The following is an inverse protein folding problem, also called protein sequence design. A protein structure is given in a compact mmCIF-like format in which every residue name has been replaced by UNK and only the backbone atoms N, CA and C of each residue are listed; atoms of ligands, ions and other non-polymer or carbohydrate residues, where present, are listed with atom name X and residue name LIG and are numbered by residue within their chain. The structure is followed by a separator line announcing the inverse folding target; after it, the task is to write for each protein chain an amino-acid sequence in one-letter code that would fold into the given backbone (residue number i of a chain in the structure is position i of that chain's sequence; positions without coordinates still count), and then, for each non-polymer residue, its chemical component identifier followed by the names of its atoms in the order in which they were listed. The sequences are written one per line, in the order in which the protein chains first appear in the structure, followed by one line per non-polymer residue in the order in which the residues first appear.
data_IF_273358344311
#
_entry.id   IF_273358344311
#
_cell.length_a   1.000
_cell.length_b   1.000
_cell.length_c   1.000
_cell.angle_alpha   90.00
_cell.angle_beta   90.00
_cell.angle_gamma   90.00
#
_symmetry.space_group_name_H-M   'P 1'
#
loop_
_entity.id
_entity.type
_entity.pdbx_description
1 polymer ?
#
# COMPACT_ATOMS: atom_id res chain seq x y z
N UNK A 1 -11.50 6.60 -12.58
CA UNK A 1 -10.05 7.13 -12.63
C UNK A 1 -10.68 8.37 -11.30
N UNK A 2 -11.69 8.95 -11.59
CA UNK A 2 -12.42 10.39 -10.60
C UNK A 2 -12.28 9.53 -9.43
N UNK A 3 -12.86 8.40 -9.11
CA UNK A 3 -12.53 7.84 -7.82
C UNK A 3 -11.41 7.79 -6.86
N UNK A 4 -10.41 6.70 -8.03
CA UNK A 4 -9.26 6.62 -7.30
C UNK A 4 -8.42 8.08 -6.80
N UNK A 5 -8.42 9.47 -8.15
CA UNK A 5 -8.43 10.77 -7.45
C UNK A 5 -9.41 11.13 -6.14
N UNK A 6 -10.36 11.05 -5.63
CA UNK A 6 -11.00 11.61 -4.93
C UNK A 6 -10.49 10.75 -3.54
N UNK A 7 -10.07 9.63 -3.74
CA UNK A 7 -9.31 9.06 -2.47
C UNK A 7 -7.74 8.99 -2.13
N UNK A 8 -7.17 9.47 -3.42
CA UNK A 8 -6.24 10.06 -2.60
C UNK A 8 -5.70 11.83 -2.42
N UNK A 9 -6.78 12.44 -3.16
CA UNK A 9 -7.38 14.01 -2.49
C UNK A 9 -7.32 13.77 -1.07
N UNK A 10 -8.62 12.97 -0.42
CA UNK A 10 -8.58 12.82 0.54
C UNK A 10 -7.60 12.05 1.71
N UNK A 11 -6.76 11.48 1.26
CA UNK A 11 -5.13 11.19 2.11
C UNK A 11 -4.42 11.97 2.10
N UNK A 12 -4.68 12.85 0.98
CA UNK A 12 -3.87 14.07 1.15
C UNK A 12 -4.39 15.36 2.02
N UNK A 13 -5.66 15.37 2.01
CA UNK A 13 -6.21 15.95 2.91
C UNK A 13 -5.97 15.41 4.52
N UNK A 14 -6.42 14.12 4.77
CA UNK A 14 -6.25 13.79 5.89
C UNK A 14 -4.80 13.74 6.53
N UNK A 15 -3.45 13.97 5.80
CA UNK A 15 -2.39 14.11 5.88
C UNK A 15 -1.86 15.83 6.22
N UNK A 16 -2.59 16.49 5.73
CA UNK A 16 -2.37 18.21 5.87
C UNK A 16 -2.95 18.24 7.63
N UNK A 17 -4.65 17.34 7.78
CA UNK A 17 -4.87 17.42 8.81
C UNK A 17 -3.92 16.87 10.17
N UNK A 18 -3.72 15.83 10.17
CA UNK A 18 -2.75 14.67 11.26
C UNK A 18 -1.26 14.83 10.98
N UNK A 19 -0.74 15.62 10.41
CA UNK A 19 0.36 15.87 10.06
C UNK A 19 1.11 16.47 11.65
N UNK A 20 0.50 17.14 12.37
CA UNK A 20 1.21 17.69 13.57
C UNK A 20 1.30 16.55 14.24
N UNK A 21 -0.02 15.64 14.46
CA UNK A 21 -0.02 14.69 15.44
C UNK A 21 0.86 13.88 15.37
N UNK A 22 0.81 13.34 13.90
CA UNK A 22 2.08 12.22 13.43
C UNK A 22 3.44 12.69 13.88
N UNK A 23 3.78 13.99 13.36
CA UNK A 23 5.20 14.49 13.85
C UNK A 23 5.32 14.70 15.31
N UNK A 24 4.48 14.96 16.31
CA UNK A 24 4.07 14.42 17.81
C UNK A 24 4.51 13.18 18.06
N UNK A 25 4.16 12.78 17.15
CA UNK A 25 4.49 11.15 17.99
C UNK A 25 5.36 10.46 17.72
N UNK A 26 6.54 10.78 16.63
CA UNK A 26 7.71 10.66 16.20
C UNK A 26 8.47 10.77 17.46
N UNK A 27 8.27 12.08 17.57
CA UNK A 27 9.45 13.24 18.81
C UNK A 27 9.15 12.33 19.99
N UNK A 28 7.54 12.02 20.21
CA UNK A 28 7.96 10.87 21.89
C UNK A 28 8.46 9.41 21.28
N UNK A 29 8.76 9.30 20.34
CA UNK A 29 8.93 7.85 19.82
C UNK A 29 10.69 7.90 20.06
N UNK A 30 10.99 9.03 19.50
CA UNK A 30 12.33 9.32 19.48
C UNK A 30 13.19 9.70 20.83
N UNK A 31 12.05 10.19 21.89
CA UNK A 31 12.69 10.18 22.79
C UNK A 31 13.10 11.60 23.51
N UNK A 32 12.43 12.78 22.09
CA UNK A 32 12.60 13.80 21.83
C UNK A 32 11.89 14.89 22.99
N UNK A 33 10.63 14.31 23.07
CA UNK A 33 9.58 15.04 24.37
C UNK A 33 9.02 13.95 24.68
N UNK A 34 8.94 14.22 26.75
CA UNK A 34 8.43 13.45 27.30
C UNK A 34 7.02 13.25 27.34
N UNK A 35 6.49 12.37 27.80
CA UNK A 35 4.64 12.50 27.97
C UNK A 35 4.38 13.24 28.71
N UNK A 36 3.73 14.21 28.37
CA UNK A 36 3.07 14.90 29.15
C UNK A 36 1.37 14.79 28.68
N UNK A 37 0.37 15.01 29.54
CA UNK A 37 -1.13 15.71 29.65
C UNK A 37 -1.85 15.19 28.25
N UNK A 38 -0.99 16.43 27.47
CA UNK A 38 -1.71 15.90 25.87
C UNK A 38 -1.38 14.20 25.31
N UNK A 39 0.03 13.60 25.49
CA UNK A 39 -0.04 12.66 24.69
C UNK A 39 -1.18 11.55 24.43
N UNK A 40 -1.32 11.22 25.61
CA UNK A 40 -2.90 10.20 24.52
C UNK A 40 -3.65 10.92 24.23
N UNK A 41 -4.08 12.39 23.80
CA UNK A 41 -4.79 12.49 22.58
C UNK A 41 -4.20 12.28 21.24
N UNK A 42 -3.16 13.03 21.32
CA UNK A 42 -2.23 12.70 20.47
C UNK A 42 -1.62 12.22 19.58
N UNK A 43 -1.64 11.16 20.28
CA UNK A 43 -1.72 9.68 20.22
C UNK A 43 -2.71 8.69 19.27
N UNK A 44 -3.89 9.12 19.84
CA UNK A 44 -4.91 7.95 19.62
C UNK A 44 -5.27 9.14 18.09
N UNK A 45 -5.14 10.53 18.14
CA UNK A 45 -5.78 10.89 16.61
C UNK A 45 -4.52 10.69 16.08
N UNK A 46 -3.31 10.63 15.99
CA UNK A 46 -2.34 9.79 15.07
C UNK A 46 -2.48 8.88 14.43
N UNK A 47 -2.84 7.96 15.36
CA UNK A 47 -3.05 6.43 15.42
C UNK A 47 -4.52 6.39 14.34
N UNK A 48 -5.70 6.96 14.57
CA UNK A 48 -6.88 7.17 13.85
C UNK A 48 -6.69 7.61 12.43
N UNK A 49 -6.03 8.58 12.16
CA UNK A 49 -5.20 9.60 11.34
C UNK A 49 -4.86 8.56 9.98
N UNK A 50 -3.24 7.64 10.71
CA UNK A 50 -2.77 6.95 9.88
C UNK A 50 -3.82 5.84 9.49
N UNK A 51 -3.92 4.73 10.48
CA UNK A 51 -5.23 4.33 9.85
C UNK A 51 -5.93 4.11 8.66
N UNK A 52 -6.42 5.69 9.09
CA UNK A 52 -7.96 5.99 7.88
C UNK A 52 -7.08 6.02 6.99
N UNK A 53 -6.08 7.20 6.38
CA UNK A 53 -5.59 6.99 5.26
C UNK A 53 -4.41 6.21 4.92
N UNK A 54 -4.49 4.86 5.49
CA UNK A 54 -4.19 3.47 5.03
C UNK A 54 -5.15 2.83 4.58
N UNK A 55 -6.24 2.76 5.35
CA UNK A 55 -7.17 1.78 4.56
C UNK A 55 -7.64 2.50 3.21
N UNK A 56 -7.89 3.60 3.50
CA UNK A 56 -8.34 4.76 2.11
C UNK A 56 -7.25 4.38 1.13
N UNK A 57 -5.96 4.31 1.03
CA UNK A 57 -4.56 4.01 0.43
C UNK A 57 -4.92 2.49 -0.21
N UNK A 58 -4.94 1.72 0.69
CA UNK A 58 -5.09 0.26 0.24
C UNK A 58 -6.71 -0.24 -0.65
N UNK A 59 -7.48 0.97 -0.27
CA UNK A 59 -8.80 0.19 -1.57
C UNK A 59 -8.63 1.46 -2.86
N UNK A 60 -7.52 2.79 -2.57
CA UNK A 60 -7.17 3.51 -4.04
C UNK A 60 -6.23 2.64 -4.83
N UNK A 61 -5.71 2.08 -3.71
CA UNK A 61 -4.25 0.88 -5.24
C UNK A 61 -5.25 -0.17 -5.58
N UNK A 62 -6.03 -0.71 -4.72
CA UNK A 62 -7.40 -1.83 -5.36
C UNK A 62 -7.88 -1.24 -6.32
N UNK A 63 -8.59 0.25 -6.51
CA UNK A 63 -8.87 0.43 -7.84
C UNK A 63 -8.37 1.02 -8.99
N UNK A 64 -6.91 1.42 -8.36
CA UNK A 64 -6.27 1.30 -9.64
C UNK A 64 -5.49 0.32 -10.37
N UNK A 65 -5.63 -1.30 -9.80
CA UNK A 65 -4.96 -2.17 -10.10
C UNK A 65 -6.31 -2.89 -10.90
N UNK A 66 -7.39 -2.88 -10.73
CA UNK A 66 -8.61 -3.13 -11.48
C UNK A 66 -8.80 -2.33 -12.67
N UNK A 67 -8.20 -1.23 -12.64
CA UNK A 67 -8.52 0.18 -14.17
C UNK A 67 -7.56 -0.65 -14.97
N UNK A 68 -6.25 -1.36 -14.34
CA UNK A 68 -5.33 -1.83 -15.26
C UNK A 68 -5.63 -3.16 -15.56
N UNK A 69 -6.40 -3.92 -15.23
CA UNK A 69 -7.23 -5.10 -16.05
C UNK A 69 -7.96 -4.62 -16.61
N UNK A 70 -9.17 -3.72 -16.40
CA UNK A 70 -10.09 -3.42 -17.23
C UNK A 70 -9.50 -2.60 -18.60
N UNK A 71 -8.23 -1.87 -18.13
CA UNK A 71 -7.58 -1.75 -19.88
C UNK A 71 -7.19 -2.94 -20.28
N UNK A 72 -6.17 -3.47 -20.01
CA UNK A 72 -5.90 -5.06 -20.27
C UNK A 72 -7.17 -5.74 -21.23
N UNK A 73 -8.06 -5.75 -20.25
CA UNK A 73 -9.52 -6.90 -20.70
C UNK A 73 -9.62 -6.29 -21.98
N UNK A 74 -9.82 -4.67 -22.41
CA UNK A 74 -10.39 -3.75 -23.75
C UNK A 74 -9.15 -4.68 -24.62
N UNK A 75 -7.93 -4.61 -24.44
CA UNK A 75 -7.11 -5.08 -25.29
C UNK A 75 -6.75 -6.07 -25.70
N UNK A 76 -7.24 -7.45 -25.43
CA UNK A 76 -7.39 -8.14 -25.35
C UNK A 76 -8.49 -9.41 -26.11
N UNK A 77 -9.97 -9.07 -25.73
CA UNK A 77 -11.00 -9.03 -26.02
C UNK A 77 -11.42 -10.32 -26.54
N UNK A 78 -10.30 -10.08 -27.67
CA UNK A 78 -10.68 -11.42 -28.93
C UNK A 78 -9.96 -12.95 -28.83
N UNK A 79 -8.88 -12.94 -27.92
CA UNK A 79 -8.29 -13.89 -27.61
C UNK A 79 -9.17 -15.13 -26.30
N UNK A 80 -9.74 -16.18 -26.40
CA UNK A 80 -10.19 -16.88 -25.46
C UNK A 80 -9.51 -16.85 -24.40
N UNK A 81 -8.39 -17.59 -24.40
CA UNK A 81 -7.49 -17.80 -23.63
C UNK A 81 -6.99 -16.72 -23.00
N UNK A 82 -6.74 -15.57 -23.27
CA UNK A 82 -5.98 -14.32 -22.76
C UNK A 82 -7.17 -13.86 -21.61
N UNK A 83 -8.39 -13.83 -21.93
CA UNK A 83 -9.73 -13.44 -21.31
C UNK A 83 -9.84 -14.59 -20.21
N UNK A 84 -9.31 -16.26 -20.24
CA UNK A 84 -9.45 -16.76 -18.77
C UNK A 84 -8.42 -16.48 -17.98
N UNK A 85 -6.69 -16.33 -18.53
CA UNK A 85 -6.00 -15.48 -17.35
C UNK A 85 -6.23 -14.15 -17.22
N UNK A 86 -6.83 -13.57 -17.73
CA UNK A 86 -7.04 -12.35 -17.47
C UNK A 86 -8.36 -12.27 -15.77
N UNK A 87 -9.28 -13.33 -16.07
CA UNK A 87 -10.47 -13.72 -15.12
C UNK A 87 -9.90 -13.96 -13.40
N UNK A 88 -8.47 -14.72 -13.77
CA UNK A 88 -7.61 -15.67 -13.01
C UNK A 88 -6.69 -14.94 -12.11
N UNK A 89 -6.08 -13.75 -13.17
CA UNK A 89 -5.62 -12.69 -12.63
C UNK A 89 -6.56 -11.81 -11.66
N UNK A 90 -7.53 -11.12 -12.30
CA UNK A 90 -8.65 -10.37 -11.64
C UNK A 90 -9.04 -10.82 -9.95
N UNK A 91 -9.65 -12.24 -10.12
CA UNK A 91 -9.40 -12.80 -8.53
C UNK A 91 -8.56 -12.86 -8.06
N UNK A 92 -7.09 -12.74 -8.68
CA UNK A 92 -6.22 -12.92 -7.25
C UNK A 92 -6.19 -11.64 -7.06
N UNK A 93 -6.12 -10.31 -7.76
CA UNK A 93 -5.55 -9.31 -7.46
C UNK A 93 -6.83 -8.80 -6.11
N UNK A 94 -8.00 -8.98 -7.01
CA UNK A 94 -8.78 -8.66 -5.87
C UNK A 94 -9.42 -9.10 -4.38
N UNK A 95 -8.90 -10.59 -4.56
CA UNK A 95 -8.20 -11.21 -2.94
C UNK A 95 -7.36 -10.97 -2.43
N UNK A 96 -5.78 -10.50 -3.04
CA UNK A 96 -4.68 -10.01 -2.54
C UNK A 96 -5.54 -8.58 -1.74
N UNK A 97 -5.98 -7.58 -2.21
CA UNK A 97 -6.26 -6.07 -1.85
C UNK A 97 -7.13 -6.98 -0.66
N UNK A 98 -8.58 -7.68 -0.40
CA UNK A 98 -9.51 -7.62 0.30
C UNK A 98 -8.57 -8.37 1.61
N UNK A 99 -7.08 -9.17 1.10
CA UNK A 99 -6.42 -9.90 1.93
C UNK A 99 -5.82 -8.32 2.91
N UNK A 100 -5.62 -7.63 2.39
CA UNK A 100 -4.65 -6.56 2.80
C UNK A 100 -5.62 -5.48 3.59
N UNK A 101 -6.87 -5.70 3.29
CA UNK A 101 -7.59 -4.70 4.13
C UNK A 101 -7.85 -5.43 5.44
N UNK A 102 -8.47 -6.47 5.06
CA UNK A 102 -8.80 -7.49 6.40
C UNK A 102 -8.01 -8.01 7.02
N UNK A 103 -6.60 -8.23 6.86
CA UNK A 103 -5.92 -8.63 8.22
C UNK A 103 -5.29 -6.90 8.89
N UNK A 104 -6.07 -6.02 8.70
CA UNK A 104 -5.52 -5.04 9.34
C UNK A 104 -6.40 -5.00 10.69
N UNK A 105 -6.07 -4.89 11.56
CA UNK A 105 -6.23 -4.75 13.15
C UNK A 105 -6.94 -3.67 13.70
N UNK A 106 -8.11 -3.36 12.66
CA UNK A 106 -9.06 -2.00 13.17
C UNK A 106 -9.34 -1.66 14.74
N UNK A 107 -9.30 -2.88 15.70
CA UNK A 107 -8.87 -2.63 17.09
C UNK A 107 -7.63 -2.25 17.77
N UNK A 108 -6.83 -2.28 17.07
CA UNK A 108 -5.29 -1.28 17.54
C UNK A 108 -5.62 -0.18 17.08
N UNK A 109 -5.98 0.49 15.97
CA UNK A 109 -5.91 1.58 15.58
C UNK A 109 -7.24 2.67 15.65
N UNK A 110 -8.16 1.80 16.06
CA UNK A 110 -9.70 2.82 16.14
C UNK A 110 -10.00 2.76 17.42
N UNK A 111 -9.59 2.18 18.29
CA UNK A 111 -10.28 1.89 20.12
C UNK A 111 -8.68 3.19 20.59
N UNK A 112 -9.60 3.03 21.73
CA UNK A 112 -8.37 3.89 22.95
C UNK A 112 -7.35 3.60 23.05
N UNK A 113 -6.41 4.60 23.44
CA UNK A 113 -5.40 4.38 23.77
C UNK A 113 -5.01 3.39 24.96
N UNK A 114 -5.54 3.11 26.10
CA UNK A 114 -5.52 2.36 26.97
C UNK A 114 -5.82 0.67 26.65
N UNK A 115 -6.85 0.71 25.82
CA UNK A 115 -6.82 -0.97 24.71
C UNK A 115 -5.72 -1.07 24.47
N UNK A 116 -5.35 0.21 23.24
CA UNK A 116 -3.82 0.00 22.23
C UNK A 116 -2.77 -0.24 23.41
N UNK A 117 -2.59 0.33 24.02
CA UNK A 117 -1.15 0.08 25.34
C UNK A 117 -1.01 -1.08 26.08
N UNK A 118 -2.19 -1.33 26.48
CA UNK A 118 -2.69 -3.41 27.08
C UNK A 118 -2.14 -3.97 26.15
N UNK A 119 -2.84 -4.27 24.50
CA UNK A 119 -3.09 -4.59 23.91
C UNK A 119 -2.38 -5.30 22.65
N UNK A 120 -2.06 -4.03 21.89
CA UNK A 120 -0.79 -3.79 20.88
C UNK A 120 0.01 -3.87 21.15
N UNK A 121 0.61 -3.57 22.28
CA UNK A 121 2.34 -3.33 22.36
C UNK A 121 2.84 -4.84 22.61
N UNK A 122 2.04 -5.81 23.18
CA UNK A 122 2.35 -7.66 23.18
C UNK A 122 3.66 -7.81 22.33
N UNK A 123 4.69 -8.48 22.52
CA UNK A 123 5.45 -8.71 21.61
C UNK A 123 4.77 -9.85 20.61
N UNK A 124 3.82 -10.83 20.95
CA UNK A 124 3.31 -11.52 20.34
C UNK A 124 2.10 -10.93 19.31
N UNK A 125 1.31 -9.98 19.42
CA UNK A 125 0.57 -9.24 18.57
C UNK A 125 1.67 -8.15 17.61
N UNK A 126 2.90 -7.48 18.28
CA UNK A 126 3.55 -6.85 17.47
C UNK A 126 4.24 -7.97 15.86
N UNK A 127 4.91 -8.87 16.81
CA UNK A 127 5.43 -9.85 15.58
C UNK A 127 4.30 -10.34 14.54
N UNK A 128 3.15 -10.45 15.43
CA UNK A 128 1.94 -10.40 14.22
C UNK A 128 1.64 -9.49 12.85
N UNK A 129 2.02 -8.21 13.52
CA UNK A 129 1.80 -7.14 12.70
C UNK A 129 3.19 -7.15 11.55
N UNK A 130 4.04 -7.80 12.32
CA UNK A 130 5.66 -7.62 11.43
C UNK A 130 5.23 -8.63 9.99
N UNK A 131 5.17 -9.98 10.66
CA UNK A 131 4.66 -10.78 9.80
C UNK A 131 3.62 -10.49 8.19
N UNK A 132 2.47 -9.61 8.56
CA UNK A 132 1.77 -9.15 8.04
C UNK A 132 2.20 -8.34 6.72
N UNK A 133 2.44 -7.32 7.78
CA UNK A 133 3.34 -6.48 6.81
C UNK A 133 4.16 -7.16 5.95
N UNK A 134 4.95 -8.08 6.14
CA UNK A 134 6.08 -8.51 4.98
C UNK A 134 5.06 -9.44 3.83
N UNK A 135 3.94 -9.97 4.48
CA UNK A 135 2.89 -10.28 3.67
C UNK A 135 1.93 -9.75 3.03
N UNK A 136 1.63 -8.94 2.97
CA UNK A 136 0.83 -7.90 2.36
C UNK A 136 1.63 -7.40 1.27
N UNK A 137 3.43 -7.04 1.39
CA UNK A 137 4.37 -6.64 0.22
C UNK A 137 4.69 -7.72 -0.66
N UNK A 138 4.54 -8.96 -0.38
CA UNK A 138 4.74 -10.17 -1.11
C UNK A 138 3.23 -9.93 -1.45
N UNK A 139 2.10 -9.75 -1.47
CA UNK A 139 0.69 -10.17 -2.03
C UNK A 139 0.81 -9.03 -2.80
N UNK A 140 1.11 -7.74 -2.85
CA UNK A 140 1.41 -6.60 -3.69
C UNK A 140 2.48 -6.43 -5.18
N UNK A 141 3.45 -7.63 -4.49
CA UNK A 141 4.67 -7.62 -5.79
C UNK A 141 3.92 -8.72 -6.57
N UNK A 142 3.48 -9.69 -5.97
CA UNK A 142 2.86 -10.94 -7.04
C UNK A 142 1.80 -10.56 -7.52
N UNK A 143 0.50 -9.38 -7.26
CA UNK A 143 -0.57 -9.04 -8.01
C UNK A 143 -0.24 -8.47 -9.18
N UNK A 144 0.96 -7.35 -8.57
CA UNK A 144 1.71 -6.48 -10.18
C UNK A 144 2.51 -7.02 -10.77
N UNK A 145 3.08 -8.34 -10.33
CA UNK A 145 3.82 -8.89 -11.29
C UNK A 145 3.12 -9.49 -12.31
N UNK A 146 1.97 -10.30 -11.82
CA UNK A 146 1.01 -11.03 -12.70
C UNK A 146 0.26 -9.92 -13.58
N UNK A 147 -0.16 -8.65 -13.48
CA UNK A 147 -0.60 -7.61 -14.21
C UNK A 147 0.37 -6.98 -15.34
N UNK A 148 2.02 -7.52 -14.96
CA UNK A 148 2.86 -6.90 -16.31
C UNK A 148 3.05 -7.77 -16.75
N UNK A 149 2.54 -9.32 -16.78
CA UNK A 149 2.53 -10.25 -17.40
C UNK A 149 1.81 -10.32 -18.98
N UNK A 150 0.71 -9.22 -19.12
CA UNK A 150 -0.60 -8.77 -19.88
C UNK A 150 0.38 -8.33 -20.98
N UNK A 151 0.92 -6.49 -20.51
CA UNK A 151 1.40 -6.07 -21.66
C UNK A 151 2.67 -6.97 -22.36
N UNK A 152 3.66 -7.56 -21.70
CA UNK A 152 4.53 -8.42 -22.06
C UNK A 152 4.01 -9.54 -22.90
N UNK A 153 3.18 -10.33 -23.24
CA UNK A 153 3.02 -11.03 -23.82
C UNK A 153 2.33 -10.71 -24.90
N UNK A 154 1.59 -8.94 -24.89
CA UNK A 154 1.03 -8.56 -26.22
C UNK A 154 2.37 -7.93 -26.95
N UNK A 155 3.45 -7.60 -26.40
CA UNK A 155 4.65 -7.05 -27.15
C UNK A 155 5.71 -8.34 -27.51
N UNK A 156 5.25 -9.51 -27.23
CA UNK A 156 6.00 -10.76 -27.48
C UNK A 156 5.25 -11.08 -28.56
N UNK A 157 4.07 -11.00 -29.51
CA UNK A 157 3.12 -11.78 -29.96
C UNK A 157 2.68 -10.67 -31.55
N UNK A 158 3.13 -9.20 -31.05
CA UNK A 158 2.73 -8.48 -32.26
C UNK A 158 3.65 -7.14 -32.72
N UNK A 159 3.28 -7.39 -34.13
CA UNK A 159 4.54 -6.36 -35.20
C UNK A 159 3.40 -4.83 -35.00
N UNK A 160 3.48 -4.22 -34.15
CA UNK A 160 2.70 -3.30 -33.42
C UNK A 160 3.74 -1.98 -33.77
N UNK A 161 3.05 -0.70 -34.55
CA UNK A 161 3.73 0.63 -34.70
C UNK A 161 3.60 1.22 -33.38
N UNK A 162 4.97 2.23 -33.79
CA UNK A 162 5.91 2.61 -32.49
C UNK A 162 5.14 3.35 -31.35
N UNK A 163 4.05 4.06 -31.63
CA UNK A 163 2.81 4.51 -31.11
C UNK A 163 2.62 4.25 -29.83
N UNK A 164 2.12 2.73 -30.55
CA UNK A 164 1.34 1.59 -29.19
C UNK A 164 2.13 0.92 -28.55
N UNK A 165 3.63 1.24 -29.32
CA UNK A 165 5.06 0.40 -28.16
C UNK A 165 5.31 1.42 -27.30
N UNK A 166 5.22 2.39 -27.54
CA UNK A 166 5.69 3.38 -26.56
C UNK A 166 4.72 3.76 -24.99
N UNK A 167 3.19 3.20 -25.68
CA UNK A 167 2.22 3.69 -24.52
C UNK A 167 2.58 2.53 -23.70
N UNK A 168 2.73 1.09 -24.26
CA UNK A 168 2.90 -0.34 -23.99
C UNK A 168 4.19 -0.11 -22.50
N UNK A 169 5.15 0.23 -23.30
CA UNK A 169 6.34 0.62 -22.65
C UNK A 169 6.34 1.47 -21.47
N UNK A 170 5.53 2.99 -21.79
CA UNK A 170 5.49 3.81 -20.79
C UNK A 170 4.29 2.89 -19.28
N UNK A 171 3.51 1.96 -19.29
CA UNK A 171 2.83 1.12 -18.77
C UNK A 171 3.71 0.27 -18.07
N UNK A 172 4.53 -0.21 -18.81
CA UNK A 172 5.57 -1.55 -17.70
C UNK A 172 6.24 -0.78 -17.42
N UNK A 173 7.23 0.42 -17.58
CA UNK A 173 7.85 1.23 -16.29
C UNK A 173 6.78 1.21 -15.42
N UNK A 174 6.03 2.24 -15.64
CA UNK A 174 4.81 2.53 -14.67
C UNK A 174 4.39 1.42 -13.48
N UNK A 175 4.13 0.41 -13.92
CA UNK A 175 4.13 -0.53 -13.08
C UNK A 175 5.80 -1.25 -12.42
N UNK A 176 6.13 -1.30 -13.23
CA UNK A 176 7.86 -1.38 -12.56
C UNK A 176 8.14 -0.75 -11.56
N UNK A 177 8.03 0.68 -11.65
CA UNK A 177 7.71 1.71 -10.96
C UNK A 177 7.33 1.55 -9.29
N UNK A 178 6.06 0.79 -9.45
CA UNK A 178 5.11 0.61 -7.95
C UNK A 178 5.79 -0.49 -7.75
N UNK A 179 6.07 -1.40 -8.45
CA UNK A 179 6.81 -2.66 -7.27
C UNK A 179 7.87 -1.83 -6.47
N UNK A 180 9.19 -0.88 -7.47
CA UNK A 180 9.78 -0.67 -6.88
C UNK A 180 9.70 0.07 -5.60
N UNK A 181 8.42 1.01 -5.66
CA UNK A 181 8.25 1.47 -4.36
C UNK A 181 7.43 1.04 -2.94
N UNK A 182 6.65 -0.39 -3.21
CA UNK A 182 6.39 -1.53 -2.56
C UNK A 182 7.20 -2.06 -1.81
N UNK A 183 8.94 -2.19 -2.42
CA UNK A 183 10.02 -3.14 -2.28
C UNK A 183 10.81 -1.99 -1.19
N UNK A 184 10.75 -0.63 -1.68
CA UNK A 184 11.35 0.23 -0.56
C UNK A 184 9.99 0.37 0.78
N UNK A 185 8.93 0.42 0.71
CA UNK A 185 7.95 0.26 1.66
C UNK A 185 7.72 -0.91 2.87
N UNK A 186 8.39 -2.52 2.03
CA UNK A 186 9.13 -3.19 2.53
C UNK A 186 9.99 -4.02 3.47
N UNK A 187 10.89 -2.88 2.54
CA UNK A 187 12.62 -2.96 3.46
C UNK A 187 12.94 -2.37 4.62
N UNK A 188 12.55 -1.57 5.11
CA UNK A 188 12.23 -1.53 6.57
C UNK A 188 11.71 -2.36 7.39
N UNK A 189 10.82 -3.27 7.25
CA UNK A 189 10.51 -4.18 7.92
C UNK A 189 11.45 -5.63 8.16
N UNK A 190 11.63 -5.95 6.79
CA UNK A 190 13.32 -6.66 6.34
C UNK A 190 14.63 -6.14 7.82
N UNK A 191 14.90 -5.09 7.73
CA UNK A 191 15.65 -4.50 8.50
C UNK A 191 15.21 -4.83 10.44
N UNK A 192 13.80 -4.56 10.56
CA UNK A 192 13.24 -4.59 12.45
C UNK A 192 12.91 -5.89 12.56
N UNK A 193 12.69 -6.61 11.51
CA UNK A 193 12.49 -8.22 11.94
C UNK A 193 13.65 -9.04 12.30
N UNK A 194 15.13 -8.55 11.65
CA UNK A 194 16.33 -9.01 12.12
C UNK A 194 16.30 -8.58 13.44
N UNK A 195 16.05 -7.12 13.52
CA UNK A 195 16.68 -6.33 15.07
C UNK A 195 15.48 -6.81 16.24
N UNK A 196 14.03 -7.34 15.56
CA UNK A 196 13.37 -7.74 17.21
C UNK A 196 13.69 -9.31 17.46
N UNK A 197 14.54 -9.91 16.49
CA UNK A 197 14.93 -11.30 16.94
C UNK A 197 15.68 -11.30 17.92
N UNK A 198 16.72 -10.05 17.73
CA UNK A 198 17.98 -9.33 18.44
C UNK A 198 17.13 -8.82 19.78
N UNK A 199 16.25 -8.57 20.34
CA UNK A 199 15.91 -7.96 21.90
C UNK A 199 15.90 -6.72 21.77
N UNK A 200 16.13 -5.67 20.82
CA UNK A 200 15.99 -4.55 20.39
C UNK A 200 14.93 -3.93 20.18
N UNK A 201 14.58 -3.25 21.00
CA UNK A 201 13.28 -2.67 21.00
C UNK A 201 12.75 -1.76 19.95
N UNK A 202 12.65 -1.76 19.01
CA UNK A 202 11.78 -0.94 17.52
C UNK A 202 10.80 -0.25 17.57
N UNK A 203 11.38 1.21 17.05
CA UNK A 203 10.00 2.14 16.97
C UNK A 203 9.26 1.63 15.47
N UNK A 204 8.18 1.45 15.53
CA UNK A 204 7.44 1.20 14.12
C UNK A 204 7.62 2.69 13.33
N UNK A 205 7.95 3.40 12.80
CA UNK A 205 8.34 4.30 11.64
C UNK A 205 6.87 4.52 11.30
N UNK A 206 5.60 4.86 11.21
CA UNK A 206 4.50 5.50 11.25
C UNK A 206 4.56 6.29 9.98
N UNK A 207 5.65 7.64 10.28
CA UNK A 207 5.71 8.58 9.42
C UNK A 207 6.01 7.71 8.05
N UNK A 208 7.29 6.71 8.29
CA UNK A 208 7.72 5.71 6.78
C UNK A 208 6.86 5.25 6.37
N UNK A 209 5.67 4.49 6.73
CA UNK A 209 4.99 3.88 6.04
C UNK A 209 3.86 4.26 5.60
N UNK A 210 3.44 5.61 6.00
CA UNK A 210 2.11 6.29 5.48
C UNK A 210 3.19 7.48 4.09
N UNK A 211 4.22 7.88 4.31
CA UNK A 211 5.02 8.24 3.14
C UNK A 211 4.83 7.43 2.14
N UNK A 212 5.51 6.16 1.93
CA UNK A 212 5.84 5.00 0.79
C UNK A 212 4.57 4.41 0.40
N UNK A 213 3.43 4.50 1.45
CA UNK A 213 1.95 3.79 0.92
C UNK A 213 1.72 5.36 -0.35
N UNK A 214 1.83 6.56 0.36
CA UNK A 214 1.11 7.64 -0.39
C UNK A 214 1.90 7.80 -1.33
N UNK A 215 2.59 7.78 -1.95
CA UNK A 215 4.09 7.20 -2.75
C UNK A 215 3.10 6.37 -3.58
N UNK A 216 3.19 5.25 -3.70
CA UNK A 216 2.96 4.17 -4.23
C UNK A 216 1.18 4.48 -4.89
N UNK A 217 0.52 4.79 -4.10
CA UNK A 217 -1.12 5.12 -4.21
C UNK A 217 -0.70 6.64 -5.85
N UNK A 218 -0.06 7.45 -5.41
CA UNK A 218 0.28 8.99 -6.59
C UNK A 218 0.82 8.16 -7.08
N UNK A 219 1.95 7.67 -7.66
CA UNK A 219 2.38 7.22 -8.75
C UNK A 219 1.49 5.70 -9.40
N UNK A 220 0.96 5.31 -9.02
CA UNK A 220 -0.37 4.20 -9.43
C UNK A 220 -1.15 4.84 -9.79
N UNK A 221 -1.52 5.77 -9.03
CA UNK A 221 -2.86 6.86 -10.04
C UNK A 221 -2.50 7.56 -11.16
N UNK A 222 -1.36 8.27 -10.98
CA UNK A 222 -0.77 8.59 -11.94
C UNK A 222 -0.33 8.28 -13.30
N UNK A 223 0.15 7.06 -13.21
CA UNK A 223 0.27 5.60 -14.38
C UNK A 223 -0.91 4.96 -14.53
N UNK A 224 -1.98 5.41 -14.15
CA UNK A 224 -3.33 4.88 -14.62
C UNK A 224 -4.38 5.97 -15.11
N UNK A 225 -3.70 7.60 -15.28
CA UNK A 225 -4.69 8.24 -16.00
C UNK A 225 -4.29 8.54 -17.62
N UNK A 226 -3.28 7.81 -17.29
CA UNK A 226 -2.30 8.24 -19.58
C UNK A 226 -2.90 6.85 -19.61
N UNK A 227 -3.78 6.08 -19.50
CA UNK A 227 -4.21 5.12 -20.31
C UNK A 227 -5.92 4.97 -20.60
#
# INVERSE_FOLDING_TARGET
MIFALALLLSVAALGQVFLDDVYEVVRFENGEKLPDASFPRVMENGLHGFGTAMTISLVGILAVKINFLLFFKRLGTQIPSYLIFWYIVLFVTVACGATNIGLMDYKCVFESLEYTLQHCTQRSRLKRYFDFQIVSVILDVVSDALIICFPVVILWNVRISLRKKIILSCTFGLVALTIAVTIVRGSVFGGSYKSFNKNESQNLNMGWMWFWIFIEFAVGKSAASHL
#
